data_IF_938605298700
#
_entry.id   IF_938605298700
#
_cell.length_a   1.000
_cell.length_b   1.000
_cell.length_c   1.000
_cell.angle_alpha   90.00
_cell.angle_beta   90.00
_cell.angle_gamma   90.00
#
_symmetry.space_group_name_H-M   'P 1'
#
loop_
_entity.id
_entity.type
_entity.pdbx_description
1 polymer ?
#
# COMPACT_ATOMS: atom_id res chain seq x y z
N UNK A 1 14.45 -49.85 31.86
CA UNK A 1 14.77 -50.88 30.21
C UNK A 1 13.72 -51.57 29.79
N UNK A 2 12.96 -50.56 28.92
CA UNK A 2 12.31 -51.19 27.29
C UNK A 2 11.95 -50.16 27.00
N UNK A 3 12.81 -49.66 26.03
CA UNK A 3 11.68 -48.52 24.80
C UNK A 3 10.89 -49.38 23.81
N UNK A 4 9.44 -49.08 23.66
CA UNK A 4 8.87 -49.10 22.43
C UNK A 4 8.32 -47.39 21.51
N UNK A 5 8.78 -47.38 20.28
CA UNK A 5 8.67 -46.21 19.85
C UNK A 5 7.34 -45.90 19.35
N UNK A 6 7.64 -44.48 19.75
CA UNK A 6 6.87 -43.48 18.41
C UNK A 6 6.04 -44.14 17.19
N UNK A 7 4.86 -44.35 16.67
CA UNK A 7 4.36 -43.79 15.37
C UNK A 7 2.69 -43.83 14.81
N UNK A 8 2.43 -42.33 15.00
CA UNK A 8 1.39 -42.05 14.60
C UNK A 8 1.17 -41.50 13.25
N UNK A 9 1.38 -42.55 12.52
CA UNK A 9 1.58 -42.08 10.64
C UNK A 9 -0.12 -42.68 10.00
N UNK A 10 -0.52 -41.29 10.40
CA UNK A 10 -1.91 -41.54 9.57
C UNK A 10 -1.41 -41.62 8.31
N UNK A 11 -2.62 -42.14 6.96
CA UNK A 11 -1.98 -42.77 5.77
C UNK A 11 -1.52 -41.82 5.14
N UNK A 12 -0.07 -42.23 4.50
CA UNK A 12 0.29 -41.21 3.53
C UNK A 12 -0.18 -41.68 1.87
N UNK A 13 -1.04 -40.57 1.70
CA UNK A 13 -1.59 -40.58 0.10
C UNK A 13 -0.58 -40.20 -0.58
N UNK A 14 -0.33 -41.65 -1.65
CA UNK A 14 1.08 -41.12 -2.74
C UNK A 14 0.99 -39.95 -3.86
N UNK A 15 1.37 -39.02 -3.16
CA UNK A 15 1.43 -38.16 -4.60
C UNK A 15 2.22 -39.00 -5.83
N UNK A 16 1.59 -39.37 -6.58
CA UNK A 16 1.80 -39.67 -8.47
C UNK A 16 2.27 -38.11 -8.84
N UNK A 17 3.61 -37.92 -8.76
CA UNK A 17 4.58 -37.07 -9.49
C UNK A 17 4.14 -37.47 -10.96
N UNK A 18 2.84 -36.67 -11.42
CA UNK A 18 3.68 -36.91 -12.89
C UNK A 18 3.64 -35.10 -13.29
N UNK A 19 5.23 -34.97 -13.73
CA UNK A 19 5.47 -33.95 -13.93
C UNK A 19 5.03 -33.27 -15.45
N UNK A 20 4.29 -32.84 -15.46
CA UNK A 20 3.72 -31.47 -16.58
C UNK A 20 2.08 -31.11 -16.78
N UNK A 21 1.76 -30.44 -15.69
CA UNK A 21 0.52 -29.75 -15.74
C UNK A 21 1.19 -27.97 -15.81
N UNK A 22 1.10 -27.63 -16.74
CA UNK A 22 1.59 -26.11 -17.31
C UNK A 22 -0.08 -25.03 -17.18
N UNK A 23 -0.85 -26.07 -16.33
CA UNK A 23 -2.26 -25.38 -16.47
C UNK A 23 -2.30 -24.26 -14.86
N UNK A 24 -1.34 -24.81 -13.74
CA UNK A 24 -1.39 -24.37 -12.17
C UNK A 24 -0.17 -23.05 -12.57
N UNK A 25 -0.61 -22.12 -13.62
CA UNK A 25 0.09 -20.60 -13.50
C UNK A 25 -1.09 -20.21 -12.93
N UNK A 26 -0.97 -18.87 -12.26
CA UNK A 26 -1.60 -17.84 -11.95
C UNK A 26 -1.30 -17.17 -12.88
N UNK A 27 -2.05 -16.62 -13.94
CA UNK A 27 -2.24 -15.50 -14.93
C UNK A 27 -2.02 -14.25 -13.86
N UNK A 28 -0.80 -14.13 -14.34
CA UNK A 28 -0.38 -12.58 -14.05
C UNK A 28 -1.05 -11.97 -14.93
N UNK A 29 -2.15 -11.43 -14.90
CA UNK A 29 -2.61 -10.72 -16.20
C UNK A 29 -2.11 -9.57 -16.34
N UNK A 30 -0.46 -9.57 -17.48
CA UNK A 30 0.03 -8.47 -17.22
C UNK A 30 -0.88 -7.51 -17.78
N UNK A 31 -1.80 -6.73 -17.38
CA UNK A 31 -2.20 -5.05 -17.16
C UNK A 31 -1.80 -4.55 -18.15
N UNK A 32 -2.12 -4.48 -19.13
CA UNK A 32 -1.07 -3.39 -19.72
C UNK A 32 -1.50 -2.13 -19.39
N UNK A 33 -0.17 -1.74 -18.76
CA UNK A 33 0.19 -0.14 -18.34
C UNK A 33 -0.24 0.65 -19.71
N UNK A 34 -1.51 1.24 -19.71
CA UNK A 34 -1.04 2.05 -21.40
C UNK A 34 -0.81 3.20 -20.50
N UNK A 35 0.38 3.90 -21.54
CA UNK A 35 1.02 4.88 -20.92
C UNK A 35 0.34 5.51 -20.52
N UNK A 36 0.52 6.36 -19.16
CA UNK A 36 -0.83 7.22 -18.52
C UNK A 36 0.05 8.62 -19.62
N UNK A 37 -1.06 9.30 -20.16
CA UNK A 37 -0.44 10.67 -20.40
C UNK A 37 0.11 11.76 -19.45
N UNK A 38 1.17 11.82 -20.03
CA UNK A 38 1.63 12.92 -18.51
C UNK A 38 1.26 14.46 -19.13
N UNK A 39 -0.13 14.52 -18.52
CA UNK A 39 -0.52 15.22 -18.50
C UNK A 39 0.03 16.52 -17.91
N UNK A 40 0.38 17.72 -18.85
CA UNK A 40 1.23 18.87 -18.54
C UNK A 40 1.44 18.95 -17.11
N UNK A 41 2.94 18.89 -16.89
CA UNK A 41 3.28 19.31 -15.63
C UNK A 41 3.39 20.42 -14.59
N UNK A 42 2.78 21.28 -15.64
CA UNK A 42 2.76 22.93 -15.29
C UNK A 42 1.13 22.57 -14.89
N UNK A 43 0.18 22.10 -15.13
CA UNK A 43 -1.55 22.00 -14.05
C UNK A 43 -1.55 21.58 -13.43
N UNK A 44 -0.71 20.42 -12.74
CA UNK A 44 -0.76 19.59 -11.42
C UNK A 44 -0.05 20.64 -10.77
N UNK A 45 1.64 21.12 -10.57
CA UNK A 45 1.75 21.94 -9.82
C UNK A 45 0.98 23.25 -9.26
N UNK A 46 -0.13 24.03 -10.30
CA UNK A 46 -1.06 24.89 -9.97
C UNK A 46 -2.20 24.52 -9.02
N UNK A 47 -2.45 23.43 -9.34
CA UNK A 47 -3.32 22.82 -8.42
C UNK A 47 -3.10 22.50 -6.85
N UNK A 48 -1.81 21.55 -6.80
CA UNK A 48 -0.86 21.69 -5.94
C UNK A 48 -0.77 22.70 -5.05
N UNK A 49 -0.48 23.80 -5.59
CA UNK A 49 -0.02 24.91 -4.77
C UNK A 49 -1.34 25.58 -4.68
N UNK A 50 -2.06 25.52 -4.92
CA UNK A 50 -3.62 26.12 -4.27
C UNK A 50 -4.24 25.07 -2.55
N UNK A 51 -3.86 23.82 -2.68
CA UNK A 51 -4.40 22.99 -1.86
C UNK A 51 -2.84 22.51 -0.64
N UNK A 52 -2.14 22.81 -1.01
CA UNK A 52 -1.38 23.11 -0.11
C UNK A 52 -0.62 24.31 0.92
N UNK A 53 -1.57 25.36 0.44
CA UNK A 53 -1.99 26.86 1.20
C UNK A 53 -2.39 26.54 2.10
N UNK A 54 -3.38 25.57 2.43
CA UNK A 54 -4.66 25.36 3.57
C UNK A 54 -4.32 24.22 4.50
N UNK A 55 -3.19 23.49 4.06
CA UNK A 55 -3.07 22.23 4.77
C UNK A 55 -2.02 22.35 6.08
N UNK A 56 -1.34 22.93 6.03
CA UNK A 56 -0.41 23.25 7.44
C UNK A 56 0.89 24.41 6.96
N UNK A 57 0.89 25.21 8.26
CA UNK A 57 2.07 26.29 7.76
C UNK A 57 2.96 25.71 7.41
N UNK A 58 3.52 24.67 7.73
CA UNK A 58 5.03 24.22 7.43
C UNK A 58 5.10 23.23 6.31
N UNK A 59 5.05 24.09 5.27
CA UNK A 59 5.09 23.44 3.91
C UNK A 59 6.06 22.38 3.62
N UNK A 60 6.77 22.14 4.63
CA UNK A 60 8.27 21.74 4.24
C UNK A 60 8.65 20.01 4.18
N UNK A 61 7.48 19.31 4.27
CA UNK A 61 7.62 17.65 4.46
C UNK A 61 6.31 17.07 3.53
N UNK A 62 6.17 17.60 2.39
CA UNK A 62 5.63 17.09 1.53
C UNK A 62 6.21 15.91 0.35
N UNK A 63 6.41 15.10 0.09
CA UNK A 63 7.33 14.49 -0.92
C UNK A 63 7.00 13.15 -1.91
N UNK A 64 6.62 13.59 -3.09
CA UNK A 64 5.77 13.08 -3.77
C UNK A 64 6.19 11.76 -4.42
N UNK A 65 5.10 10.82 -4.55
CA UNK A 65 5.49 9.25 -5.08
C UNK A 65 5.17 9.21 -6.27
N UNK A 66 4.10 9.63 -6.58
CA UNK A 66 3.72 9.42 -7.87
C UNK A 66 3.35 10.31 -8.48
N UNK A 67 3.90 11.00 -10.23
CA UNK A 67 3.14 11.64 -10.99
C UNK A 67 2.17 12.46 -10.48
N UNK A 68 2.33 13.40 -9.51
CA UNK A 68 2.49 14.66 -8.99
C UNK A 68 0.69 14.41 -8.23
N UNK A 69 0.53 12.59 -7.74
CA UNK A 69 -1.36 12.86 -7.78
C UNK A 69 -1.20 11.99 -5.78
N UNK A 70 0.34 11.47 -5.81
CA UNK A 70 0.37 10.66 -4.47
C UNK A 70 1.60 11.32 -3.95
N UNK A 71 1.08 11.91 -2.78
CA UNK A 71 2.20 12.45 -2.34
C UNK A 71 2.48 11.80 -0.50
N UNK A 72 3.39 11.69 0.34
CA UNK A 72 3.87 11.93 1.26
C UNK A 72 3.48 12.65 2.03
N UNK A 73 3.34 12.54 3.43
CA UNK A 73 3.69 13.82 4.41
C UNK A 73 4.12 13.27 6.18
N UNK A 74 4.90 13.80 6.66
CA UNK A 74 4.62 13.33 8.00
C UNK A 74 4.72 14.37 8.70
N UNK A 75 3.72 14.10 9.39
CA UNK A 75 2.97 14.95 10.64
C UNK A 75 2.56 15.05 11.87
N UNK A 76 2.54 15.33 12.76
CA UNK A 76 2.58 15.28 14.53
C UNK A 76 0.72 15.65 14.48
N UNK A 77 0.33 16.63 13.62
CA UNK A 77 -1.14 16.57 13.75
C UNK A 77 -2.51 16.13 12.17
N UNK A 78 -3.37 15.31 12.95
CA UNK A 78 -4.04 15.21 11.82
C UNK A 78 -4.33 16.32 10.75
N UNK A 79 -3.81 16.25 9.50
CA UNK A 79 -3.76 17.24 8.50
C UNK A 79 -5.30 17.90 8.57
N UNK A 80 -5.36 19.70 8.22
CA UNK A 80 -6.55 19.84 7.97
C UNK A 80 -7.47 19.17 6.31
N UNK A 81 -8.99 19.19 6.54
CA UNK A 81 -9.31 18.71 5.47
C UNK A 81 -9.48 20.04 4.65
N UNK A 82 -8.90 19.75 3.08
CA UNK A 82 -8.25 20.93 2.06
C UNK A 82 -8.88 20.62 0.58
N UNK A 83 -9.81 21.79 0.72
CA UNK A 83 -10.34 21.48 -0.57
C UNK A 83 -9.26 21.07 -1.95
N UNK A 84 -9.43 20.19 -2.49
CA UNK A 84 -8.42 19.59 -3.74
C UNK A 84 -7.51 18.07 -3.82
N UNK A 85 -7.30 18.05 -2.52
CA UNK A 85 -6.29 17.06 -1.74
C UNK A 85 -7.41 16.21 -0.72
N UNK A 86 -6.84 14.72 -0.99
CA UNK A 86 -7.81 14.50 0.47
C UNK A 86 -6.55 13.47 1.15
N UNK A 87 -6.34 13.92 2.72
CA UNK A 87 -5.90 13.09 3.27
C UNK A 87 -6.07 11.83 3.97
N UNK A 88 -5.13 10.60 4.27
CA UNK A 88 -5.67 9.16 4.65
C UNK A 88 -4.43 9.21 5.75
N UNK A 89 -4.11 8.26 6.50
CA UNK A 89 -3.58 7.48 7.21
C UNK A 89 -3.77 6.29 7.51
N UNK A 90 -2.69 5.10 7.47
CA UNK A 90 -2.61 3.85 8.25
C UNK A 90 -2.73 3.52 9.23
N UNK A 91 -2.42 4.52 10.41
CA UNK A 91 -1.26 4.34 11.62
C UNK A 91 -2.20 3.81 12.41
N UNK A 92 -3.56 3.56 12.31
CA UNK A 92 -4.71 2.50 13.22
C UNK A 92 -5.23 2.01 12.97
N UNK A 93 -5.35 1.36 11.42
CA UNK A 93 -5.71 0.24 10.79
C UNK A 93 -4.31 -0.73 10.14
N UNK A 94 -3.43 -0.16 9.87
CA UNK A 94 -1.98 -1.13 9.73
C UNK A 94 -1.04 -1.35 10.52
N UNK A 95 -1.34 -2.29 11.87
CA UNK A 95 -0.49 -1.93 12.88
C UNK A 95 0.47 -3.17 12.62
N UNK A 96 2.17 -2.99 13.05
CA UNK A 96 2.38 -3.89 13.16
C UNK A 96 2.76 -4.49 14.77
N UNK A 97 2.60 -5.90 14.68
CA UNK A 97 2.74 -6.42 15.62
C UNK A 97 4.41 -7.11 15.71
N UNK A 98 5.35 -6.44 16.89
CA UNK A 98 6.23 -6.48 17.83
C UNK A 98 6.53 -8.17 18.00
N UNK A 99 7.62 -8.34 17.91
CA UNK A 99 8.07 -10.23 18.65
C UNK A 99 8.84 -9.24 19.77
N UNK A 100 9.70 -8.29 19.64
CA UNK A 100 10.77 -7.79 20.56
C UNK A 100 10.59 -5.97 20.55
N UNK A 101 11.80 -5.62 20.46
CA UNK A 101 12.03 -4.32 19.89
C UNK A 101 11.77 -3.43 18.30
N UNK A 102 11.24 -4.71 17.48
CA UNK A 102 11.29 -4.33 16.23
C UNK A 102 10.37 -3.46 16.18
N UNK A 103 10.19 -2.89 14.68
CA UNK A 103 9.21 -1.72 14.73
C UNK A 103 8.16 -2.02 13.09
N UNK A 104 8.73 -3.35 12.43
CA UNK A 104 8.34 -3.43 10.90
C UNK A 104 9.63 -4.21 10.17
N UNK A 105 9.74 -4.43 8.79
CA UNK A 105 8.43 -3.50 7.83
C UNK A 105 7.31 -4.43 7.94
N UNK A 106 5.87 -3.92 8.27
CA UNK A 106 4.84 -4.53 7.73
C UNK A 106 4.86 -5.65 7.16
N UNK A 107 3.76 -6.52 7.07
CA UNK A 107 3.73 -7.95 6.53
C UNK A 107 3.09 -7.66 5.28
N UNK A 108 2.75 -8.94 4.44
CA UNK A 108 2.29 -8.70 2.31
C UNK A 108 0.64 -8.69 2.70
N UNK A 109 0.19 -8.78 4.09
CA UNK A 109 -1.53 -8.41 3.83
C UNK A 109 -1.29 -7.41 4.14
N UNK A 110 -1.01 -6.30 5.14
CA UNK A 110 -0.73 -5.15 5.28
C UNK A 110 -0.61 -4.18 4.44
N UNK A 111 0.78 -4.95 2.93
CA UNK A 111 0.86 -3.91 1.75
C UNK A 111 -0.51 -4.36 1.10
N UNK A 112 -1.20 -5.71 0.73
CA UNK A 112 -2.49 -5.69 -0.13
C UNK A 112 -3.46 -4.86 0.46
N UNK A 113 -3.68 -4.69 1.51
CA UNK A 113 -4.96 -3.52 2.20
C UNK A 113 -4.61 -2.74 1.62
N UNK A 114 -2.91 -1.90 2.04
CA UNK A 114 -2.98 -0.07 1.75
C UNK A 114 -3.22 -0.49 0.35
N UNK A 115 -2.32 -1.07 -0.77
CA UNK A 115 -2.75 -0.72 -1.88
C UNK A 115 -4.55 -0.81 -2.58
N UNK A 116 -5.26 -1.71 -1.89
CA UNK A 116 -6.44 -2.00 -2.26
C UNK A 116 -7.24 -0.53 -1.73
N UNK A 117 -6.97 -0.26 -0.18
CA UNK A 117 -7.26 1.75 0.33
C UNK A 117 -6.96 2.72 -0.54
N UNK A 118 -5.93 2.64 -1.17
CA UNK A 118 -5.46 3.54 -1.73
C UNK A 118 -5.96 3.60 -3.31
N UNK A 119 -6.41 2.16 -4.37
CA UNK A 119 -6.91 2.02 -5.43
C UNK A 119 -8.24 2.65 -5.15
N UNK A 120 -9.21 2.28 -4.05
CA UNK A 120 -10.72 3.28 -3.74
C UNK A 120 -10.60 4.70 -3.83
N UNK A 121 -9.08 5.31 -3.41
CA UNK A 121 -9.33 6.36 -2.89
C UNK A 121 -9.06 7.04 -4.32
N UNK A 122 -8.32 6.88 -5.10
CA UNK A 122 -7.75 7.29 -6.64
C UNK A 122 -9.26 6.78 -7.84
N UNK A 123 -9.87 5.55 -7.32
CA UNK A 123 -11.21 5.98 -8.36
C UNK A 123 -12.30 6.59 -7.87
N UNK A 124 -12.38 6.99 -6.74
CA UNK A 124 -13.24 7.57 -6.24
C UNK A 124 -12.88 9.12 -6.53
N UNK A 125 -12.13 9.47 -6.37
CA UNK A 125 -11.32 10.57 -6.19
C UNK A 125 -10.59 11.04 -7.71
N UNK A 126 -10.83 10.74 -9.01
CA UNK A 126 -9.54 11.15 -10.30
C UNK A 126 -9.13 12.04 -10.27
N UNK A 127 -9.80 13.15 -10.09
CA UNK A 127 -8.63 15.18 -9.96
C UNK A 127 -8.95 15.49 -8.64
N UNK A 128 -8.71 14.94 -7.52
CA UNK A 128 -7.93 15.30 -6.39
C UNK A 128 -6.65 14.60 -5.58
N UNK A 129 -5.51 15.04 -5.31
CA UNK A 129 -4.15 14.82 -4.99
C UNK A 129 -4.50 13.79 -4.07
N UNK A 130 -3.75 12.64 -3.80
CA UNK A 130 -4.09 11.69 -2.37
C UNK A 130 -2.81 12.31 -1.57
N UNK A 131 -2.90 12.13 -0.17
CA UNK A 131 -2.09 12.72 0.87
C UNK A 131 -1.92 11.52 1.50
N UNK A 132 -1.08 10.65 1.64
CA UNK A 132 -0.55 9.55 2.68
C UNK A 132 -0.06 10.56 3.78
N UNK A 133 -0.31 10.11 4.51
CA UNK A 133 0.50 10.83 6.01
C UNK A 133 0.31 9.78 7.24
N UNK A 134 1.75 9.95 7.87
CA UNK A 134 1.86 9.43 9.08
C UNK A 134 2.35 10.13 9.86
N UNK A 135 2.30 9.91 11.23
CA UNK A 135 2.68 10.46 13.00
C UNK A 135 4.53 10.21 13.10
N UNK A 136 5.05 11.52 13.03
CA UNK A 136 6.28 11.24 13.56
C UNK A 136 6.79 11.22 14.60
#
# INVERSE_FOLDING_TARGET
MAETDLELAGPVVPCKGNATDSSIRPQIQDFPLKPVPCANRNQAEITLAGCLKDLHPDKSQLFPIWQSKIYMMISNHAPATTPGCICFTTDTSLVYFPFCDDFGPLNLSAVYRFCSELQGLIEANPTKSIIYYTTG
#
